data_IF_189495260654
#
_entry.id   IF_189495260654
#
_cell.length_a   1.000
_cell.length_b   1.000
_cell.length_c   1.000
_cell.angle_alpha   90.00
_cell.angle_beta   90.00
_cell.angle_gamma   90.00
#
_symmetry.space_group_name_H-M   'P 1'
#
loop_
_entity.id
_entity.type
_entity.pdbx_description
1 polymer ?
#
# COMPACT_ATOMS: atom_id res chain seq x y z
N UNK A 1 -10.75 -25.58 -7.68
CA UNK A 1 -10.58 -23.96 -7.71
C UNK A 1 -10.17 -23.30 -6.41
N UNK A 2 -9.36 -22.44 -6.17
CA UNK A 2 -8.90 -21.16 -4.92
C UNK A 2 -8.57 -20.08 -5.34
N UNK A 3 -8.84 -19.42 -4.02
CA UNK A 3 -8.92 -18.05 -4.66
C UNK A 3 -7.11 -17.57 -4.47
N UNK A 4 -6.94 -16.12 -4.60
CA UNK A 4 -5.39 -16.26 -4.21
C UNK A 4 -4.97 -15.61 -3.20
N UNK A 5 -5.85 -15.39 -2.27
CA UNK A 5 -5.55 -15.31 -1.02
C UNK A 5 -5.47 -16.88 -0.54
N UNK A 6 -6.75 -17.82 -0.70
CA UNK A 6 -5.99 -18.91 -0.18
C UNK A 6 -4.69 -19.89 -0.21
N UNK A 7 -4.64 -19.66 -1.93
CA UNK A 7 -3.17 -19.62 -2.37
C UNK A 7 -1.95 -19.30 -1.53
N UNK A 8 -1.72 -18.05 -1.00
CA UNK A 8 -0.84 -17.49 -0.66
C UNK A 8 -1.16 -18.21 1.18
N UNK A 9 -1.77 -18.07 1.61
CA UNK A 9 -2.30 -18.59 2.66
C UNK A 9 -1.43 -19.93 3.08
N UNK A 10 -2.03 -21.46 1.90
CA UNK A 10 -1.78 -22.81 2.05
C UNK A 10 -0.23 -23.10 1.75
N UNK A 11 0.30 -22.16 1.03
CA UNK A 11 2.15 -22.12 0.27
C UNK A 11 2.67 -21.51 0.39
N UNK A 12 2.62 -20.30 0.99
CA UNK A 12 3.39 -19.16 1.53
C UNK A 12 3.21 -19.40 2.65
N UNK A 13 2.54 -19.22 3.46
CA UNK A 13 2.38 -18.58 4.92
C UNK A 13 2.49 -19.71 5.74
N UNK A 14 1.17 -20.93 5.60
CA UNK A 14 0.76 -21.22 7.08
C UNK A 14 2.13 -22.91 6.05
N UNK A 15 2.97 -22.71 5.64
CA UNK A 15 3.85 -23.67 4.91
C UNK A 15 4.92 -23.78 6.18
N UNK A 16 6.24 -25.19 6.47
CA UNK A 16 6.91 -25.20 6.70
C UNK A 16 8.41 -24.52 5.87
N UNK A 17 8.16 -23.88 4.99
CA UNK A 17 9.39 -22.92 4.32
C UNK A 17 8.83 -21.91 3.93
N UNK A 18 10.22 -21.61 4.83
CA UNK A 18 10.71 -20.04 4.54
C UNK A 18 11.07 -19.00 4.23
N UNK A 19 11.57 -19.91 2.88
CA UNK A 19 12.10 -19.13 1.54
C UNK A 19 11.13 -19.23 -0.12
N UNK A 20 11.01 -18.45 -0.60
CA UNK A 20 10.12 -18.53 -2.08
C UNK A 20 10.81 -17.54 -2.91
N UNK A 21 10.94 -18.38 -4.01
CA UNK A 21 10.80 -17.15 -5.25
C UNK A 21 9.50 -17.38 -5.77
N UNK A 22 8.95 -16.30 -6.20
CA UNK A 22 7.66 -15.51 -6.87
C UNK A 22 7.97 -14.89 -7.83
N UNK A 23 7.56 -15.57 -9.01
CA UNK A 23 7.39 -14.87 -10.49
C UNK A 23 6.15 -14.41 -11.21
N UNK A 24 5.48 -13.43 -10.76
CA UNK A 24 4.37 -13.02 -11.05
C UNK A 24 4.09 -11.08 -11.83
N UNK A 25 3.37 -11.49 -12.69
CA UNK A 25 2.99 -10.21 -13.40
C UNK A 25 1.15 -9.73 -12.67
N UNK A 26 0.53 -10.75 -12.08
CA UNK A 26 -0.90 -10.90 -11.55
C UNK A 26 -1.29 -9.60 -10.65
N UNK A 27 -1.29 -8.61 -10.65
CA UNK A 27 -1.45 -7.50 -9.48
C UNK A 27 -2.90 -8.34 -8.39
N UNK A 28 -4.09 -8.58 -8.61
CA UNK A 28 -4.29 -9.06 -7.51
C UNK A 28 -3.94 -10.41 -6.71
N UNK A 29 -2.81 -11.25 -7.44
CA UNK A 29 -2.24 -12.05 -6.75
C UNK A 29 -1.55 -11.45 -5.81
N UNK A 30 -0.18 -10.55 -5.75
CA UNK A 30 0.55 -9.78 -5.26
C UNK A 30 0.03 -9.07 -4.24
N UNK A 31 -1.31 -8.33 -4.30
CA UNK A 31 -2.13 -7.41 -3.45
C UNK A 31 -2.58 -8.72 -2.44
N UNK A 32 -2.99 -9.94 -2.50
CA UNK A 32 -3.18 -10.70 -1.57
C UNK A 32 -2.22 -11.46 -0.49
N UNK A 33 -1.10 -11.44 -1.57
CA UNK A 33 0.45 -11.70 -0.60
C UNK A 33 0.42 -10.65 0.32
N UNK A 34 0.44 -9.53 0.18
CA UNK A 34 0.96 -8.29 0.85
C UNK A 34 -0.33 -8.17 2.05
N UNK A 35 -1.30 -8.66 1.45
CA UNK A 35 -2.10 -8.45 2.58
C UNK A 35 -2.35 -9.60 3.47
N UNK A 36 -1.74 -10.75 3.34
CA UNK A 36 -2.04 -12.07 3.87
C UNK A 36 -0.59 -12.01 4.63
N UNK A 37 0.40 -11.68 4.30
CA UNK A 37 2.19 -11.06 4.84
C UNK A 37 2.14 -10.21 5.92
N UNK A 38 1.43 -9.40 5.67
CA UNK A 38 1.23 -7.78 6.30
C UNK A 38 0.87 -8.47 8.00
N UNK A 39 1.58 -7.37 9.04
CA UNK A 39 1.70 -7.98 10.04
C UNK A 39 1.31 -9.41 10.63
N UNK A 40 1.73 -9.83 9.98
CA UNK A 40 2.21 -11.30 10.64
C UNK A 40 3.76 -11.35 10.98
N UNK A 41 4.09 -12.03 12.29
CA UNK A 41 5.30 -12.45 12.80
C UNK A 41 5.75 -13.45 11.84
N UNK A 42 6.15 -13.68 10.50
CA UNK A 42 6.60 -14.94 10.09
C UNK A 42 7.81 -14.51 9.15
N UNK A 43 8.64 -15.82 9.57
CA UNK A 43 9.90 -16.32 9.35
C UNK A 43 10.20 -15.86 7.65
N UNK A 44 8.86 -15.35 6.68
CA UNK A 44 9.08 -15.73 5.49
C UNK A 44 9.89 -14.63 4.72
N UNK A 45 10.38 -14.90 4.06
CA UNK A 45 11.60 -14.72 2.79
C UNK A 45 10.82 -15.00 1.41
N UNK A 46 10.61 -13.85 0.67
CA UNK A 46 9.74 -13.80 -0.21
C UNK A 46 10.49 -13.06 -0.97
N UNK A 47 11.40 -13.42 -2.66
CA UNK A 47 12.08 -13.12 -3.64
C UNK A 47 11.28 -12.61 -4.30
N UNK A 48 10.28 -11.58 -5.22
CA UNK A 48 9.66 -11.30 -6.07
C UNK A 48 10.02 -10.98 -7.58
N UNK A 49 9.99 -11.72 -8.07
CA UNK A 49 10.22 -11.41 -9.82
C UNK A 49 9.33 -10.94 -10.78
N UNK A 50 9.23 -9.13 -11.26
CA UNK A 50 7.78 -8.86 -12.14
C UNK A 50 8.98 -7.95 -13.21
N UNK A 51 7.62 -7.75 -13.95
CA UNK A 51 7.88 -6.63 -14.54
C UNK A 51 8.11 -4.59 -14.27
N UNK A 52 8.94 -4.01 -14.64
CA UNK A 52 9.10 -2.61 -14.21
C UNK A 52 7.61 -2.13 -14.30
N UNK A 53 6.90 -2.19 -15.38
CA UNK A 53 5.47 -1.98 -15.00
C UNK A 53 4.33 -2.61 -14.30
N UNK A 54 4.37 -3.34 -14.22
CA UNK A 54 4.08 -3.96 -12.89
C UNK A 54 4.47 -3.32 -11.72
N UNK A 55 5.22 -3.24 -11.64
CA UNK A 55 5.53 -2.61 -10.20
C UNK A 55 5.47 -1.17 -10.30
N UNK A 56 5.30 0.20 -11.20
CA UNK A 56 4.74 1.14 -11.54
C UNK A 56 3.08 0.92 -11.09
N UNK A 57 2.34 0.11 -11.48
CA UNK A 57 0.99 0.19 -11.20
C UNK A 57 0.66 -0.53 -10.32
N UNK A 58 1.39 -0.82 -9.17
CA UNK A 58 1.51 -1.19 -8.17
C UNK A 58 1.57 0.79 -6.88
N UNK A 59 2.92 0.77 -7.83
CA UNK A 59 3.24 2.41 -6.89
C UNK A 59 2.38 3.10 -7.03
N UNK A 60 1.81 3.24 -8.08
CA UNK A 60 0.77 4.13 -8.24
C UNK A 60 -0.67 4.34 -7.02
N UNK A 61 -0.77 3.36 -6.51
CA UNK A 61 -1.35 3.10 -5.52
C UNK A 61 -0.88 3.40 -4.51
N UNK A 62 -0.68 4.62 -3.69
CA UNK A 62 0.09 4.52 -1.89
C UNK A 62 -0.13 3.61 -0.91
N UNK A 63 -1.23 3.38 -1.04
CA UNK A 63 -1.64 2.24 0.11
C UNK A 63 -0.78 1.37 0.12
N UNK A 64 -0.57 0.39 -1.29
CA UNK A 64 -0.64 -0.68 -1.71
C UNK A 64 1.38 -0.93 -1.66
N UNK A 65 1.69 0.45 -1.86
CA UNK A 65 3.58 1.18 -2.39
C UNK A 65 3.51 0.88 -0.72
N UNK A 66 3.21 1.87 0.44
CA UNK A 66 3.41 1.64 1.31
C UNK A 66 3.64 0.79 2.54
N UNK A 67 2.69 -0.65 2.16
CA UNK A 67 2.28 -2.11 2.53
C UNK A 67 3.87 -2.71 1.65
N UNK A 68 4.22 -2.57 0.60
CA UNK A 68 5.08 -3.05 0.31
C UNK A 68 6.59 -2.57 0.86
N UNK A 69 6.86 -1.32 0.69
CA UNK A 69 7.61 -0.55 1.28
C UNK A 69 7.78 -1.15 2.68
N UNK A 70 6.70 -1.53 3.91
CA UNK A 70 7.06 -1.98 5.19
C UNK A 70 7.54 -3.51 4.93
N UNK A 71 7.04 -4.20 3.84
CA UNK A 71 7.72 -5.82 3.70
C UNK A 71 9.04 -5.95 3.54
N UNK A 72 9.71 -4.93 2.72
CA UNK A 72 10.75 -4.79 2.25
C UNK A 72 11.74 -4.27 3.32
N UNK A 73 11.38 -3.17 3.91
CA UNK A 73 12.22 -2.74 5.16
C UNK A 73 12.12 -3.35 6.71
N UNK A 74 11.24 -4.20 6.70
CA UNK A 74 11.40 -5.39 7.86
C UNK A 74 11.66 -7.03 7.19
N UNK A 75 12.62 -6.75 5.68
CA UNK A 75 13.34 -7.98 5.07
C UNK A 75 12.39 -9.29 4.92
N UNK A 76 11.33 -9.35 4.65
CA UNK A 76 10.26 -9.99 4.18
C UNK A 76 9.82 -10.39 2.54
N UNK A 77 10.12 -8.90 2.20
CA UNK A 77 10.16 -9.12 0.53
C UNK A 77 11.01 -8.30 -0.14
N UNK A 78 12.22 -9.14 -0.92
CA UNK A 78 12.94 -8.14 -2.05
C UNK A 78 12.40 -8.53 -2.90
N UNK A 79 12.39 -7.30 -4.03
CA UNK A 79 11.75 -7.07 -5.48
C UNK A 79 12.89 -6.75 -6.34
N UNK A 80 12.66 -7.83 -7.53
CA UNK A 80 13.29 -7.49 -8.62
C UNK A 80 12.39 -7.17 -9.96
N UNK A 81 12.89 -6.53 -10.98
CA UNK A 81 12.74 -6.39 -12.29
C UNK A 81 13.23 -6.70 -13.42
N UNK A 82 12.40 -6.92 -14.43
CA UNK A 82 12.69 -7.69 -15.79
C UNK A 82 12.06 -7.41 -17.13
N UNK A 83 13.07 -6.47 -17.92
CA UNK A 83 11.90 -6.32 -19.20
C UNK A 83 11.38 -7.00 -19.85
N UNK A 84 12.11 -8.03 -19.60
CA UNK A 84 10.89 -9.42 -20.84
C UNK A 84 10.67 -10.39 -19.58
N UNK A 85 9.72 -10.38 -19.17
CA UNK A 85 8.57 -11.35 -18.07
C UNK A 85 7.51 -11.44 -19.28
N UNK A 86 7.63 -12.51 -19.79
CA UNK A 86 5.95 -12.43 -20.55
C UNK A 86 4.85 -11.85 -19.52
N UNK A 87 3.94 -11.10 -19.72
CA UNK A 87 3.17 -10.14 -19.13
C UNK A 87 1.92 -11.12 -18.77
N UNK A 88 1.88 -12.16 -19.43
CA UNK A 88 0.52 -13.41 -19.76
C UNK A 88 1.51 -14.20 -19.02
N UNK A 89 2.69 -14.63 -18.52
CA UNK A 89 3.36 -15.67 -17.56
C UNK A 89 2.32 -15.96 -16.51
N UNK A 90 1.94 -17.10 -16.07
CA UNK A 90 1.23 -17.32 -14.92
C UNK A 90 2.40 -17.23 -13.61
N UNK A 91 1.42 -16.85 -13.02
CA UNK A 91 1.87 -16.70 -11.67
C UNK A 91 2.57 -18.05 -11.34
N UNK A 92 3.99 -18.20 -10.70
CA UNK A 92 4.89 -19.15 -10.08
C UNK A 92 5.70 -19.41 -8.54
N UNK A 93 5.05 -19.80 -8.04
CA UNK A 93 6.10 -20.21 -6.73
C UNK A 93 6.51 -21.06 -6.63
N UNK A 94 7.89 -21.23 -6.16
CA UNK A 94 8.83 -22.19 -5.97
C UNK A 94 9.86 -21.61 -4.78
N UNK A 95 10.08 -23.10 -4.43
CA UNK A 95 10.88 -23.08 -3.53
C UNK A 95 12.08 -24.44 -3.94
N UNK A 96 13.02 -25.01 -3.29
CA UNK A 96 13.40 -26.57 -3.45
C UNK A 96 12.59 -27.57 -3.80
N UNK A 97 11.80 -27.54 -2.47
CA UNK A 97 11.05 -28.98 -2.74
C UNK A 97 9.66 -29.07 -3.70
N UNK A 98 9.52 -27.84 -3.97
CA UNK A 98 8.01 -28.05 -4.66
C UNK A 98 7.87 -26.59 -5.97
N UNK A 99 7.14 -26.88 -7.21
CA UNK A 99 6.83 -25.59 -7.61
C UNK A 99 5.21 -25.60 -7.77
N UNK A 100 4.85 -24.49 -7.72
CA UNK A 100 3.13 -24.13 -7.76
C UNK A 100 2.72 -23.20 -8.94
N UNK A 101 2.00 -23.68 -9.86
CA UNK A 101 1.90 -22.84 -10.87
C UNK A 101 0.03 -22.61 -10.80
N UNK A 102 0.38 -20.63 -10.68
CA UNK A 102 -1.70 -20.62 -10.62
C UNK A 102 -1.79 -20.35 -11.95
N UNK A 103 -2.76 -20.94 -12.14
CA UNK A 103 -3.23 -20.23 -13.78
C UNK A 103 -4.76 -19.70 -13.36
N UNK A 104 -4.84 -18.40 -13.75
CA UNK A 104 -5.81 -17.19 -13.34
C UNK A 104 -7.33 -17.65 -14.11
N UNK A 105 -8.31 -17.90 -13.88
CA UNK A 105 -9.33 -17.91 -14.31
C UNK A 105 -9.89 -16.31 -14.17
N UNK A 106 -11.54 -16.23 -13.69
CA UNK A 106 -12.02 -15.05 -13.65
C UNK A 106 -11.91 -14.20 -12.07
N UNK A 107 -11.52 -13.22 -11.85
CA UNK A 107 -11.64 -12.80 -10.84
C UNK A 107 -10.20 -12.77 -9.63
N UNK A 108 -10.25 -13.13 -8.68
CA UNK A 108 -9.42 -13.89 -7.68
C UNK A 108 -9.16 -15.06 -7.79
N UNK A 109 -9.87 -15.82 -8.70
CA UNK A 109 -10.15 -17.34 -8.62
C UNK A 109 -9.06 -17.91 -9.55
N UNK A 110 -7.91 -19.00 -9.06
CA UNK A 110 -7.50 -19.60 -9.94
C UNK A 110 -7.24 -21.56 -10.34
N UNK A 111 -6.78 -21.89 -10.64
CA UNK A 111 -6.49 -23.48 -10.93
C UNK A 111 -5.04 -23.81 -10.60
N UNK A 112 -4.45 -23.86 -9.32
CA UNK A 112 -3.14 -24.49 -9.39
C UNK A 112 -2.61 -25.82 -9.84
N UNK A 113 -1.87 -25.90 -10.15
CA UNK A 113 -0.78 -26.76 -10.31
C UNK A 113 0.73 -27.46 -9.28
N UNK A 114 0.64 -28.56 -8.80
CA UNK A 114 1.92 -28.67 -8.00
C UNK A 114 2.32 -29.69 -8.46
N UNK A 115 3.92 -29.27 -8.70
CA UNK A 115 4.99 -29.86 -9.41
C UNK A 115 5.92 -30.74 -8.23
N UNK A 116 5.93 -31.69 -7.74
CA UNK A 116 6.73 -32.06 -6.83
C UNK A 116 8.42 -33.28 -6.93
N UNK A 117 8.24 -33.13 -8.71
CA UNK A 117 8.60 -34.04 -8.97
C UNK A 117 10.71 -33.37 -8.54
N UNK A 118 11.46 -34.22 -8.26
CA UNK A 118 13.08 -33.41 -7.83
C UNK A 118 13.44 -33.03 -9.07
N UNK A 119 13.57 -34.14 -10.03
CA UNK A 119 14.45 -33.52 -11.23
C UNK A 119 13.84 -31.84 -12.25
N UNK A 120 12.54 -32.07 -11.82
CA UNK A 120 11.70 -30.67 -12.37
C UNK A 120 12.29 -29.54 -11.34
N UNK A 121 11.53 -29.53 -10.35
CA UNK A 121 11.78 -28.28 -8.91
C UNK A 121 13.26 -27.84 -9.36
N UNK A 122 14.48 -28.98 -9.22
CA UNK A 122 15.74 -28.12 -9.54
C UNK A 122 15.95 -27.60 -10.34
N UNK A 123 15.14 -28.06 -11.91
CA UNK A 123 15.39 -27.55 -12.72
C UNK A 123 14.87 -25.53 -13.11
N UNK A 124 13.39 -25.68 -12.30
CA UNK A 124 12.48 -24.53 -12.09
C UNK A 124 13.46 -23.79 -11.18
N UNK A 125 14.09 -24.23 -9.88
CA UNK A 125 14.60 -23.59 -9.03
C UNK A 125 15.80 -22.88 -9.54
N UNK A 126 16.77 -23.24 -9.91
CA UNK A 126 17.82 -23.21 -10.98
C UNK A 126 17.75 -22.31 -12.06
N UNK A 127 16.66 -22.13 -12.64
CA UNK A 127 16.31 -20.96 -14.21
C UNK A 127 15.64 -19.86 -13.50
N UNK A 128 14.86 -20.08 -12.35
CA UNK A 128 14.51 -19.02 -11.49
C UNK A 128 15.51 -18.00 -11.19
N UNK A 129 15.99 -19.01 -10.00
CA UNK A 129 17.40 -18.37 -9.76
C UNK A 129 18.26 -17.64 -10.36
N UNK A 130 18.81 -18.00 -11.74
CA UNK A 130 19.43 -17.10 -12.97
C UNK A 130 18.47 -15.98 -13.02
N UNK A 131 17.40 -16.41 -13.11
CA UNK A 131 16.67 -14.79 -13.79
C UNK A 131 17.11 -13.94 -12.52
N UNK A 132 16.29 -14.31 -11.38
CA UNK A 132 17.21 -13.48 -10.11
C UNK A 132 17.73 -12.69 -9.86
N UNK A 133 19.15 -13.48 -10.11
CA UNK A 133 20.05 -12.75 -10.02
C UNK A 133 20.84 -11.24 -11.11
N UNK A 134 19.91 -11.90 -12.06
CA UNK A 134 20.72 -10.75 -13.40
C UNK A 134 19.00 -9.76 -13.40
N UNK A 135 17.81 -9.37 -12.15
CA UNK A 135 16.93 -8.86 -12.14
C UNK A 135 17.47 -7.36 -11.50
N UNK A 136 16.77 -6.62 -11.72
CA UNK A 136 17.33 -5.04 -11.38
C UNK A 136 16.60 -4.87 -9.82
N UNK A 137 17.33 -4.57 -8.50
CA UNK A 137 16.79 -4.44 -7.24
C UNK A 137 16.00 -3.53 -7.22
N UNK A 138 15.05 -3.35 -6.64
CA UNK A 138 14.03 -2.30 -6.87
C UNK A 138 13.87 -1.75 -5.58
N UNK A 139 13.05 -0.82 -5.40
CA UNK A 139 12.96 -0.38 -4.08
C UNK A 139 11.42 0.67 -4.17
N UNK A 140 11.08 0.53 -3.01
CA UNK A 140 9.58 1.50 -3.20
C UNK A 140 9.98 2.99 -2.30
N UNK A 141 9.84 3.69 -3.14
CA UNK A 141 10.09 5.55 -1.92
C UNK A 141 8.85 5.75 -1.91
N UNK A 142 8.09 5.46 -0.31
CA UNK A 142 7.63 5.61 0.28
C UNK A 142 7.73 5.22 1.55
N UNK A 143 7.36 5.82 2.57
CA UNK A 143 7.23 5.59 3.81
C UNK A 143 6.17 4.39 4.06
N UNK A 144 6.89 3.59 4.77
CA UNK A 144 6.14 2.19 5.26
C UNK A 144 5.19 2.45 6.00
N UNK A 145 3.99 1.57 6.06
CA UNK A 145 2.42 1.74 6.15
C UNK A 145 2.57 2.04 7.97
N UNK A 146 3.05 1.22 8.38
CA UNK A 146 2.64 1.20 9.95
C UNK A 146 3.67 2.31 10.67
N UNK A 147 4.85 2.42 10.66
CA UNK A 147 5.10 3.53 10.38
C UNK A 147 4.40 5.23 10.34
N UNK A 148 3.65 5.49 9.52
CA UNK A 148 2.47 6.29 8.72
C UNK A 148 1.96 6.55 9.94
N UNK A 149 0.76 5.03 10.37
CA UNK A 149 0.01 5.84 11.43
C UNK A 149 0.82 5.64 12.89
N UNK A 150 1.48 5.13 13.00
CA UNK A 150 2.52 4.99 14.66
C UNK A 150 2.55 7.06 14.50
N UNK A 151 3.65 7.18 13.63
CA UNK A 151 3.88 8.51 13.50
C UNK A 151 2.95 9.67 13.52
N UNK A 152 1.36 8.95 12.88
CA UNK A 152 0.31 9.79 13.18
C UNK A 152 -0.42 10.03 14.40
N UNK A 153 -0.47 8.77 15.49
CA UNK A 153 -0.85 8.46 16.18
C UNK A 153 -0.26 9.63 17.20
N UNK A 154 1.08 9.56 16.96
CA UNK A 154 2.02 10.33 18.05
C UNK A 154 1.99 11.98 17.69
N UNK A 155 1.75 11.90 16.41
CA UNK A 155 1.09 13.73 16.06
C UNK A 155 0.42 14.44 16.39
N UNK A 156 -0.82 13.48 16.08
CA UNK A 156 -1.74 13.61 15.68
C UNK A 156 -3.08 13.19 16.51
N UNK A 157 -2.52 12.06 17.09
CA UNK A 157 -3.67 11.51 17.92
C UNK A 157 -4.51 9.80 17.80
N UNK A 158 -4.38 8.95 18.26
CA UNK A 158 -5.15 7.74 18.19
C UNK A 158 -6.05 7.65 16.80
N UNK A 159 -7.77 9.04 17.43
CA UNK A 159 -9.17 8.89 16.69
C UNK A 159 -8.38 9.16 15.25
N UNK A 160 -7.35 9.95 15.22
CA UNK A 160 -7.22 10.73 13.69
C UNK A 160 -6.41 9.88 13.18
N UNK A 161 -5.40 8.70 13.89
CA UNK A 161 -4.76 7.84 12.90
C UNK A 161 -5.66 6.72 12.70
N UNK A 162 -6.74 6.51 13.80
CA UNK A 162 -7.66 5.13 13.25
C UNK A 162 -8.20 5.15 11.80
N UNK A 163 -9.15 6.81 11.70
CA UNK A 163 -9.63 7.24 10.99
C UNK A 163 -8.66 7.51 9.48
N UNK A 164 -7.42 7.50 9.77
CA UNK A 164 -6.57 7.54 8.55
C UNK A 164 -6.68 6.37 7.93
N UNK A 165 -6.25 5.19 8.48
CA UNK A 165 -6.10 4.25 8.60
C UNK A 165 -7.41 3.38 7.98
N UNK A 166 -8.81 4.08 8.26
CA UNK A 166 -10.19 3.67 7.58
C UNK A 166 -9.90 4.13 6.20
N UNK A 167 -9.91 5.62 6.25
CA UNK A 167 -10.12 6.28 4.62
C UNK A 167 -8.57 5.21 3.66
N UNK A 168 -7.47 4.94 3.98
CA UNK A 168 -6.51 4.25 3.29
C UNK A 168 -7.19 3.09 2.93
N UNK A 169 -7.66 2.49 3.55
CA UNK A 169 -8.32 0.81 3.43
C UNK A 169 -9.51 0.97 2.36
N UNK A 170 -10.58 2.01 2.38
CA UNK A 170 -11.06 2.41 1.54
C UNK A 170 -10.49 2.67 0.19
N UNK A 171 -9.44 3.30 0.36
CA UNK A 171 -9.03 3.90 -1.33
C UNK A 171 -8.00 2.62 -1.80
N UNK A 172 -7.71 1.97 -0.73
CA UNK A 172 -7.04 0.82 -1.69
C UNK A 172 -8.08 -0.56 -2.31
N UNK A 173 -8.91 -0.35 -1.79
CA UNK A 173 -10.39 -1.15 -2.55
C UNK A 173 -11.00 -0.39 -3.64
N UNK A 174 -10.45 0.79 -4.37
CA UNK A 174 -11.07 1.37 -5.30
C UNK A 174 -10.18 1.11 -6.45
N UNK A 175 -10.11 0.27 -7.59
CA UNK A 175 -9.20 0.13 -8.05
C UNK A 175 -9.48 1.73 -9.26
N UNK A 176 -9.90 2.86 -8.76
CA UNK A 176 -10.08 3.89 -10.29
C UNK A 176 -9.00 4.77 -10.30
N UNK A 177 -8.56 5.12 -11.24
CA UNK A 177 -7.37 6.21 -11.65
C UNK A 177 -7.20 7.39 -11.13
N UNK A 178 -7.86 7.70 -10.08
CA UNK A 178 -7.54 8.82 -9.45
C UNK A 178 -8.07 9.15 -8.13
N UNK A 179 -6.86 8.19 -7.24
CA UNK A 179 -6.67 8.00 -5.77
C UNK A 179 -6.59 9.69 -5.60
N UNK A 180 -7.16 9.36 -3.86
CA UNK A 180 -6.41 10.96 -3.46
C UNK A 180 -5.04 10.88 -3.06
N UNK A 181 -4.91 11.74 -3.15
CA UNK A 181 -3.40 11.61 -2.60
C UNK A 181 -3.13 11.56 -1.01
N UNK A 182 -2.28 10.65 -0.77
CA UNK A 182 -2.43 10.85 0.80
C UNK A 182 -2.55 11.90 2.23
N UNK A 183 -1.60 12.78 1.25
CA UNK A 183 -1.85 13.99 1.94
C UNK A 183 -3.02 14.35 2.44
N UNK A 184 -3.80 14.50 0.87
CA UNK A 184 -5.53 15.02 1.36
C UNK A 184 -6.14 14.51 1.47
N UNK A 185 -5.81 13.11 2.57
CA UNK A 185 -6.54 12.84 2.94
C UNK A 185 -6.64 13.15 4.64
N UNK A 186 -5.49 12.88 4.72
CA UNK A 186 -4.67 13.27 6.08
C UNK A 186 -5.56 14.77 6.52
N UNK A 187 -5.64 15.65 5.33
CA UNK A 187 -6.35 17.14 5.24
C UNK A 187 -7.78 17.07 5.76
N UNK A 188 -8.36 16.42 4.81
CA UNK A 188 -9.87 15.67 5.27
C UNK A 188 -10.17 14.63 6.52
N UNK A 189 -9.35 14.21 7.04
CA UNK A 189 -9.59 13.83 8.50
C UNK A 189 -9.33 14.65 9.77
N UNK A 190 -8.34 15.57 9.17
CA UNK A 190 -7.33 16.24 9.95
C UNK A 190 -8.72 17.68 10.33
N UNK A 191 -9.23 18.20 9.59
CA UNK A 191 -10.43 18.84 9.48
C UNK A 191 -11.48 18.29 10.05
N UNK A 192 -12.09 16.91 9.94
CA UNK A 192 -13.31 16.13 10.65
C UNK A 192 -12.57 16.00 11.80
N UNK A 193 -11.50 16.44 12.48
CA UNK A 193 -10.88 16.02 13.86
C UNK A 193 -10.31 17.70 14.19
N UNK A 194 -10.53 18.52 13.51
CA UNK A 194 -10.28 20.01 14.40
C UNK A 194 -8.82 20.10 14.06
N UNK A 195 -8.01 19.42 13.84
CA UNK A 195 -6.50 18.94 13.71
C UNK A 195 -6.30 20.78 13.36
N UNK A 196 -4.77 21.04 14.21
CA UNK A 196 -4.06 22.17 13.77
C UNK A 196 -3.11 21.73 12.25
N UNK A 197 -2.92 22.56 11.96
CA UNK A 197 -2.40 22.25 10.15
C UNK A 197 -1.04 22.27 10.76
N UNK A 198 -0.53 23.04 11.56
CA UNK A 198 0.71 22.56 12.02
C UNK A 198 1.07 21.43 12.31
N UNK A 199 0.19 20.38 12.59
CA UNK A 199 0.43 19.06 13.52
C UNK A 199 0.45 17.96 12.28
N UNK A 200 -0.43 18.41 11.18
CA UNK A 200 -0.23 17.70 10.00
C UNK A 200 1.27 17.84 9.41
N UNK A 201 1.69 19.17 9.09
CA UNK A 201 2.32 19.39 8.62
C UNK A 201 4.07 18.88 9.51
N UNK A 202 3.88 18.47 10.49
CA UNK A 202 5.05 18.27 11.58
C UNK A 202 5.49 16.75 11.13
N UNK A 203 3.62 16.10 10.99
CA UNK A 203 3.63 14.47 10.37
C UNK A 203 4.00 14.11 9.49
N UNK A 204 3.65 15.23 8.32
CA UNK A 204 4.40 14.93 6.76
C UNK A 204 5.48 14.76 6.88
N UNK A 205 6.60 15.97 7.29
CA UNK A 205 7.53 16.02 7.39
C UNK A 205 8.67 14.90 8.10
N UNK A 206 7.94 14.56 9.25
CA UNK A 206 8.46 13.30 9.96
C UNK A 206 8.54 11.84 9.75
N UNK A 207 6.99 11.81 9.02
CA UNK A 207 7.12 10.76 8.12
C UNK A 207 7.95 10.94 6.27
N UNK A 208 8.28 11.66 6.44
CA UNK A 208 8.98 11.83 4.64
C UNK A 208 7.62 11.95 3.72
N UNK A 209 6.78 12.22 4.08
CA UNK A 209 6.12 11.69 3.55
C UNK A 209 5.49 12.82 2.01
N UNK A 210 5.50 14.00 2.70
CA UNK A 210 5.42 15.43 1.84
C UNK A 210 6.14 16.72 2.72
N UNK A 211 6.64 17.59 1.94
CA UNK A 211 6.79 19.15 2.93
C UNK A 211 5.87 20.38 3.16
N UNK A 212 6.22 21.03 3.31
CA UNK A 212 5.44 21.96 4.04
C UNK A 212 4.81 23.00 2.84
N UNK A 213 4.94 22.65 1.76
CA UNK A 213 5.08 23.68 0.53
C UNK A 213 3.76 22.46 0.17
N UNK A 214 3.62 20.89 -0.20
CA UNK A 214 2.92 20.64 -1.15
C UNK A 214 1.52 20.38 -0.07
N UNK A 215 1.88 20.35 1.54
CA UNK A 215 0.24 20.44 2.43
C UNK A 215 -0.01 21.53 2.31
N UNK A 216 0.66 23.23 2.41
CA UNK A 216 -0.02 24.12 2.35
C UNK A 216 -0.71 24.14 0.59
N UNK A 217 -0.11 24.06 -0.58
CA UNK A 217 -1.05 23.36 -1.78
C UNK A 217 -2.31 22.85 -1.65
N UNK A 218 -2.49 21.89 -1.28
CA UNK A 218 -3.14 21.06 -1.36
C UNK A 218 -4.20 21.34 -0.39
N UNK A 219 -4.11 21.62 0.84
CA UNK A 219 -4.86 22.75 1.54
C UNK A 219 -5.56 23.57 0.62
N UNK A 220 -4.73 24.58 0.04
CA UNK A 220 -5.52 25.81 -0.81
C UNK A 220 -6.43 24.90 -2.17
N UNK A 221 -6.22 23.89 -2.28
CA UNK A 221 -7.03 23.37 -3.14
C UNK A 221 -8.33 23.14 -2.43
N UNK A 222 -8.37 22.00 -1.56
CA UNK A 222 -9.40 21.89 -0.36
C UNK A 222 -10.55 23.16 -0.49
N UNK A 223 -9.93 24.14 0.33
CA UNK A 223 -10.31 25.23 0.48
C UNK A 223 -11.04 26.09 -0.96
N UNK A 224 -10.32 26.03 -1.90
CA UNK A 224 -10.96 26.75 -3.53
C UNK A 224 -12.19 25.72 -4.00
N UNK A 225 -12.37 24.27 -3.62
CA UNK A 225 -13.35 23.63 -3.89
C UNK A 225 -14.62 23.88 -2.78
N UNK A 226 -14.66 24.66 -1.93
CA UNK A 226 -14.86 24.21 -0.47
C UNK A 226 -15.44 23.25 0.47
N UNK A 227 -14.62 22.40 0.54
CA UNK A 227 -14.84 21.25 1.01
C UNK A 227 -13.65 21.20 2.71
N UNK A 228 -12.61 22.27 2.75
CA UNK A 228 -11.82 22.68 4.05
C UNK A 228 -12.26 24.12 4.37
N UNK A 229 -12.12 24.60 5.70
CA UNK A 229 -12.12 25.93 5.72
C UNK A 229 -10.81 26.18 6.89
N UNK A 230 -10.40 27.37 7.21
CA UNK A 230 -9.53 27.19 7.98
C UNK A 230 -9.38 28.61 9.26
N UNK A 231 -9.72 27.57 10.14
CA UNK A 231 -9.69 29.26 10.99
C UNK A 231 -8.25 29.55 11.72
N UNK A 232 -8.22 30.77 12.09
CA UNK A 232 -7.40 31.40 12.84
C UNK A 232 -7.61 31.29 14.41
N UNK A 233 -6.84 30.43 15.36
CA UNK A 233 -7.05 30.43 16.40
C UNK A 233 -5.84 31.11 17.61
N UNK A 234 -5.99 32.42 18.03
CA UNK A 234 -4.91 32.74 18.91
C UNK A 234 -4.76 32.17 20.27
N UNK A 235 -3.21 31.46 20.26
CA UNK A 235 -2.84 30.69 21.48
C UNK A 235 -1.45 31.08 21.99
N UNK A 236 -2.43 32.18 22.65
CA UNK A 236 -0.84 33.52 23.30
C UNK A 236 0.10 33.91 22.42
N UNK A 237 1.91 34.20 22.48
CA UNK A 237 2.02 35.25 21.92
C UNK A 237 2.54 34.51 20.89
N UNK A 238 2.40 34.67 19.39
CA UNK A 238 2.84 34.41 18.45
C UNK A 238 1.66 34.62 17.18
N UNK A 239 2.01 33.89 16.06
CA UNK A 239 1.36 34.06 15.17
C UNK A 239 0.34 33.01 15.23
N UNK A 240 -0.79 33.44 14.71
CA UNK A 240 -2.37 32.71 14.72
C UNK A 240 -2.05 31.50 14.59
N UNK A 241 -2.80 30.05 15.20
CA UNK A 241 -2.29 28.98 14.51
C UNK A 241 -3.63 28.93 13.35
N UNK A 242 -3.43 28.05 12.82
CA UNK A 242 -4.51 27.68 11.97
C UNK A 242 -5.05 26.18 11.77
N UNK A 243 -6.23 25.89 12.10
CA UNK A 243 -7.36 24.92 12.89
C UNK A 243 -7.54 24.64 11.10
N UNK A 244 -7.68 23.47 11.03
CA UNK A 244 -8.71 22.98 9.73
C UNK A 244 -9.80 23.03 10.33
N UNK A 245 -11.19 23.09 9.76
CA UNK A 245 -12.84 22.34 9.75
C UNK A 245 -13.01 22.10 8.22
N UNK A 246 -14.30 21.18 8.60
CA UNK A 246 -15.03 20.84 7.05
C UNK A 246 -15.86 21.84 6.97
N UNK A 247 -16.21 22.64 5.87
CA UNK A 247 -17.10 23.79 5.00
C UNK A 247 -18.48 23.07 5.09
N UNK A 248 -18.75 22.17 5.51
CA UNK A 248 -20.45 21.30 5.31
C UNK A 248 -20.54 20.14 6.84
N UNK A 249 -21.36 20.66 7.67
CA UNK A 249 -21.62 20.05 8.73
C UNK A 249 -21.82 18.50 8.66
N UNK A 250 -22.66 18.49 7.17
CA UNK A 250 -23.08 16.98 6.84
C UNK A 250 -21.65 15.93 6.72
N UNK A 251 -20.76 16.70 6.48
CA UNK A 251 -19.39 16.18 6.16
C UNK A 251 -19.08 15.52 7.43
N UNK A 252 -19.45 16.36 8.17
CA UNK A 252 -18.71 16.08 9.61
C UNK A 252 -19.08 14.89 10.65
N UNK A 253 -20.31 14.28 10.34
CA UNK A 253 -21.19 13.20 10.57
C UNK A 253 -20.45 11.87 10.02
N UNK A 254 -19.84 11.81 8.50
CA UNK A 254 -19.64 10.92 7.97
C UNK A 254 -18.41 10.23 8.44
N UNK A 255 -18.27 8.98 8.35
CA UNK A 255 -17.01 7.77 8.48
C UNK A 255 -16.03 7.90 7.55
N UNK A 256 -14.78 7.73 8.04
CA UNK A 256 -13.72 8.35 7.08
C UNK A 256 -13.80 7.78 6.12
N UNK A 257 -14.18 6.76 5.61
CA UNK A 257 -14.15 6.18 4.37
C UNK A 257 -15.76 6.80 3.44
N UNK A 258 -16.82 7.01 4.32
CA UNK A 258 -17.42 7.70 2.80
C UNK A 258 -17.01 9.41 3.07
N UNK A 259 -16.29 10.23 3.99
CA UNK A 259 -16.18 11.66 3.73
C UNK A 259 -14.89 11.37 2.40
N UNK A 260 -13.96 10.43 2.47
CA UNK A 260 -12.98 10.02 1.47
C UNK A 260 -13.84 9.89 -0.14
N UNK A 261 -14.83 9.28 -0.04
CA UNK A 261 -15.29 9.14 -0.88
C UNK A 261 -16.34 9.64 -1.80
N UNK A 262 -16.52 10.91 -0.45
CA UNK A 262 -17.60 12.08 -1.42
C UNK A 262 -16.82 12.85 -1.86
N UNK A 263 -15.63 13.35 -1.22
CA UNK A 263 -14.94 14.58 -1.18
C UNK A 263 -14.10 13.66 -2.86
N UNK A 264 -13.86 12.45 -2.99
CA UNK A 264 -12.92 11.87 -4.42
C UNK A 264 -13.90 12.27 -5.41
N UNK A 265 -15.54 12.34 -5.26
CA UNK A 265 -16.19 12.30 -6.59
C UNK A 265 -16.57 13.83 -6.41
N UNK A 266 -16.03 14.82 -5.87
CA UNK A 266 -16.02 16.35 -6.52
C UNK A 266 -14.62 16.18 -6.74
N UNK A 267 -13.87 15.95 -6.71
CA UNK A 267 -12.58 16.16 -6.92
C UNK A 267 -12.01 15.25 -8.57
N UNK A 268 -12.93 14.57 -9.00
CA UNK A 268 -12.91 13.98 -10.32
C UNK A 268 -13.51 14.82 -11.42
#
# INVERSE_FOLDING_TARGET
>A
MISYRQAVVEHVVDSDITHWQIQTNNIPFIMSCVDVVQGRETETDINWLCTSETLKTLEANFVVAAKLSELIADGQLSVRTREKVDSDAPTLLLNPDRAVQLLGLTGDESVEVVLTDPEITDRLWETHRQRWEIGLMETVDVPPYTQLLTIAEDKLGPAVSEDIAVAYTALETRASNSSLEPVTVALLVGAKHDVLLRDIVEWTETSTLATQGTVSKLKQRLEDIGVVTTESENIGVGRPRQRLDLADESLQSLPADELVANVQCVLS
#
